data_IF_025083538292
#
_entry.id   IF_025083538292
#
_cell.length_a   1.000
_cell.length_b   1.000
_cell.length_c   1.000
_cell.angle_alpha   90.00
_cell.angle_beta   90.00
_cell.angle_gamma   90.00
#
_symmetry.space_group_name_H-M   'P 1'
#
loop_
_entity.id
_entity.type
_entity.pdbx_description
1 polymer ?
#
# COMPACT_ATOMS: atom_id res chain seq x y z
N UNK A 1 -21.85 -1.96 -32.61
CA UNK A 1 -23.14 -2.12 -33.84
C UNK A 1 -23.80 -1.71 -32.37
N UNK A 2 -24.80 -0.53 -32.51
CA UNK A 2 -25.73 -0.63 -31.35
C UNK A 2 -25.59 0.35 -30.53
N UNK A 3 -25.72 1.82 -30.84
CA UNK A 3 -25.97 2.89 -29.65
C UNK A 3 -26.94 3.48 -30.56
N UNK A 4 -28.62 2.44 -30.06
CA UNK A 4 -29.94 2.63 -30.05
C UNK A 4 -30.57 2.24 -29.33
N UNK A 5 -30.89 3.79 -28.23
CA UNK A 5 -31.61 3.48 -27.07
C UNK A 5 -31.26 3.76 -25.44
N UNK A 6 -29.23 4.11 -25.62
CA UNK A 6 -28.85 4.35 -24.61
C UNK A 6 -28.99 3.12 -23.23
N UNK A 7 -29.26 2.48 -24.07
CA UNK A 7 -28.72 0.71 -23.32
C UNK A 7 -26.97 0.96 -23.27
N UNK A 8 -26.18 0.74 -21.60
CA UNK A 8 -25.24 0.90 -21.33
C UNK A 8 -24.88 -0.74 -20.88
N UNK A 9 -23.81 -1.51 -21.23
CA UNK A 9 -23.58 -2.01 -20.61
C UNK A 9 -22.36 -2.33 -20.45
N UNK A 10 -22.22 -2.74 -18.71
CA UNK A 10 -21.03 -2.42 -17.51
C UNK A 10 -20.39 -3.76 -17.47
N UNK A 11 -19.22 -3.92 -17.47
CA UNK A 11 -18.52 -4.91 -17.65
C UNK A 11 -18.41 -5.75 -16.09
N UNK A 12 -18.42 -6.81 -15.34
CA UNK A 12 -18.47 -7.42 -14.13
C UNK A 12 -17.06 -7.05 -13.22
N UNK A 13 -16.02 -6.43 -14.02
CA UNK A 13 -15.38 -6.08 -12.66
C UNK A 13 -15.17 -4.83 -12.74
N UNK A 14 -16.18 -4.00 -13.08
CA UNK A 14 -15.92 -2.29 -13.32
C UNK A 14 -17.63 -2.04 -12.76
N UNK A 15 -17.51 -0.94 -12.14
CA UNK A 15 -18.69 -0.19 -12.03
C UNK A 15 -18.92 1.55 -13.00
N UNK A 16 -19.69 1.86 -13.58
CA UNK A 16 -19.92 3.49 -14.13
C UNK A 16 -20.33 4.20 -13.03
N UNK A 17 -19.70 5.23 -13.14
CA UNK A 17 -20.44 6.49 -12.57
C UNK A 17 -21.25 7.21 -13.43
N UNK A 18 -22.76 7.40 -13.45
CA UNK A 18 -23.85 7.95 -13.49
C UNK A 18 -23.77 9.67 -12.98
N UNK A 19 -23.44 10.66 -13.88
CA UNK A 19 -24.18 12.03 -13.74
C UNK A 19 -24.83 12.64 -14.98
N UNK A 20 -25.73 13.64 -13.88
CA UNK A 20 -26.87 14.29 -14.45
C UNK A 20 -26.54 15.68 -14.17
N UNK A 21 -25.95 16.40 -15.84
CA UNK A 21 -25.77 17.46 -16.01
C UNK A 21 -24.19 18.11 -14.99
N UNK A 22 -23.25 17.04 -15.42
CA UNK A 22 -22.20 17.31 -14.48
C UNK A 22 -22.07 17.15 -12.59
N UNK A 23 -23.09 16.50 -12.49
CA UNK A 23 -23.70 16.32 -11.05
C UNK A 23 -23.81 14.72 -10.89
N UNK A 24 -23.42 14.41 -9.55
CA UNK A 24 -22.94 12.86 -9.30
C UNK A 24 -24.56 12.38 -9.01
N UNK A 25 -25.16 11.31 -9.57
CA UNK A 25 -26.46 10.72 -9.50
C UNK A 25 -26.52 9.80 -8.60
N UNK A 26 -25.63 8.61 -9.44
CA UNK A 26 -25.69 7.28 -8.96
C UNK A 26 -24.41 6.51 -9.37
N UNK A 27 -24.15 5.29 -8.89
CA UNK A 27 -22.89 4.28 -9.57
C UNK A 27 -23.88 3.04 -9.85
N UNK A 28 -23.45 3.12 -11.14
CA UNK A 28 -24.01 1.67 -12.25
C UNK A 28 -23.19 0.27 -11.46
N UNK A 29 -24.20 -0.65 -10.70
CA UNK A 29 -23.36 -2.11 -11.26
C UNK A 29 -23.20 -2.41 -12.47
N UNK A 30 -22.53 -4.01 -12.45
CA UNK A 30 -22.38 -4.45 -13.58
C UNK A 30 -23.36 -5.08 -13.92
N UNK A 31 -23.57 -5.12 -15.51
CA UNK A 31 -25.15 -5.41 -15.96
C UNK A 31 -25.44 -4.14 -16.99
N UNK A 32 -26.81 -4.53 -17.72
CA UNK A 32 -27.21 -3.84 -18.76
C UNK A 32 -28.18 -2.75 -17.93
N UNK A 33 -28.12 -1.04 -18.31
CA UNK A 33 -28.76 -0.23 -17.62
C UNK A 33 -28.73 0.44 -19.17
N UNK A 34 -30.17 1.29 -18.73
CA UNK A 34 -30.39 2.72 -19.55
C UNK A 34 -30.45 3.60 -19.08
N UNK A 35 -29.09 4.39 -19.50
CA UNK A 35 -29.45 5.71 -20.02
C UNK A 35 -29.64 6.59 -21.03
N UNK A 36 -30.58 7.12 -20.79
CA UNK A 36 -31.34 8.13 -21.68
C UNK A 36 -30.28 9.81 -21.87
N UNK A 37 -29.56 9.19 -23.01
CA UNK A 37 -28.24 10.38 -23.53
C UNK A 37 -29.42 11.51 -23.43
N UNK A 38 -30.35 11.92 -23.91
CA UNK A 38 -31.42 13.12 -24.24
C UNK A 38 -31.70 13.55 -22.80
N UNK A 39 -31.97 13.21 -21.73
CA UNK A 39 -32.04 13.55 -20.34
C UNK A 39 -30.93 14.02 -19.54
N UNK A 40 -29.83 14.50 -20.09
CA UNK A 40 -28.66 15.01 -19.46
C UNK A 40 -27.77 13.90 -19.06
N UNK A 41 -28.24 12.67 -18.68
CA UNK A 41 -27.75 11.50 -18.41
C UNK A 41 -26.25 10.89 -19.04
N UNK A 42 -25.49 11.15 -18.27
CA UNK A 42 -23.54 10.60 -18.98
C UNK A 42 -23.31 9.53 -18.09
N UNK A 43 -22.51 9.18 -18.93
CA UNK A 43 -21.51 7.91 -17.53
C UNK A 43 -19.71 8.89 -17.63
N UNK A 44 -19.72 9.28 -16.34
CA UNK A 44 -18.49 10.56 -16.03
C UNK A 44 -16.90 9.81 -16.33
N UNK A 45 -17.51 8.13 -15.85
CA UNK A 45 -15.92 7.33 -15.61
C UNK A 45 -16.15 5.69 -15.20
N UNK A 46 -15.46 5.00 -15.38
CA UNK A 46 -15.45 3.89 -15.22
C UNK A 46 -14.49 3.58 -13.88
N UNK A 47 -15.05 3.02 -12.81
CA UNK A 47 -14.33 2.47 -11.20
C UNK A 47 -13.91 1.13 -11.19
N UNK A 48 -12.57 0.44 -11.31
CA UNK A 48 -12.47 -1.20 -11.07
C UNK A 48 -12.60 -1.70 -9.59
N UNK A 49 -13.62 -2.51 -9.50
CA UNK A 49 -14.01 -2.93 -8.31
C UNK A 49 -12.44 -4.19 -8.10
N UNK A 50 -11.63 -4.39 -8.69
CA UNK A 50 -10.39 -5.04 -8.50
C UNK A 50 -9.49 -5.04 -7.10
N UNK A 51 -9.42 -5.90 -6.31
CA UNK A 51 -8.44 -5.46 -5.37
C UNK A 51 -7.40 -5.22 -5.88
N UNK A 52 -6.69 -3.98 -5.38
CA UNK A 52 -5.28 -3.30 -5.73
C UNK A 52 -4.39 -3.61 -4.69
N UNK A 53 -3.67 -5.02 -4.53
CA UNK A 53 -2.35 -4.90 -3.54
C UNK A 53 -1.56 -3.87 -3.82
N UNK A 54 -1.28 -2.56 -3.01
CA UNK A 54 -0.48 -1.63 -2.87
C UNK A 54 0.73 -2.71 -1.71
N UNK A 55 1.93 -2.80 -2.75
CA UNK A 55 3.02 -3.77 -1.77
C UNK A 55 3.83 -2.21 -1.60
N UNK A 56 3.65 -2.01 -0.34
CA UNK A 56 4.42 -1.33 0.69
C UNK A 56 5.80 -1.65 1.15
N UNK A 57 6.77 -1.82 0.19
CA UNK A 57 8.14 -2.13 0.34
C UNK A 57 8.54 -0.71 1.38
N UNK A 58 8.64 -0.76 2.30
CA UNK A 58 9.28 0.39 3.41
C UNK A 58 10.39 -0.56 4.02
N UNK A 59 11.50 0.44 2.85
CA UNK A 59 12.68 0.13 3.84
C UNK A 59 13.17 0.95 4.42
N UNK A 60 13.17 0.75 6.21
CA UNK A 60 13.53 1.81 6.90
C UNK A 60 15.20 1.58 7.05
N UNK A 61 16.22 2.23 6.94
CA UNK A 61 17.51 2.74 7.15
C UNK A 61 17.47 3.02 8.38
N UNK A 62 17.73 2.60 9.58
CA UNK A 62 18.16 3.01 11.18
C UNK A 62 19.83 3.02 11.17
N UNK A 63 20.10 4.03 11.90
CA UNK A 63 21.48 4.18 12.58
C UNK A 63 21.76 4.12 13.70
N UNK A 64 22.06 3.10 14.28
CA UNK A 64 22.45 2.83 15.96
C UNK A 64 23.60 3.25 16.07
N UNK A 65 24.11 3.98 17.21
CA UNK A 65 25.73 4.21 17.50
C UNK A 65 25.99 4.03 19.05
N UNK A 66 26.62 3.09 19.57
CA UNK A 66 26.89 2.03 20.38
C UNK A 66 28.41 2.70 21.39
N UNK A 67 28.07 3.03 22.61
CA UNK A 67 29.20 3.32 23.32
C UNK A 67 29.63 2.20 24.60
N UNK A 68 30.71 1.59 24.51
CA UNK A 68 30.63 1.11 25.46
C UNK A 68 32.06 1.05 26.24
N UNK A 69 32.59 0.71 27.60
CA UNK A 69 33.57 0.94 28.38
C UNK A 69 33.32 -0.24 29.40
N UNK A 70 34.93 -0.49 29.51
CA UNK A 70 34.93 -1.99 30.62
C UNK A 70 34.82 -1.06 31.89
N UNK A 71 34.39 -1.75 32.92
CA UNK A 71 34.55 -1.96 34.09
C UNK A 71 35.99 -1.96 34.81
N UNK A 72 36.13 -1.15 35.56
CA UNK A 72 37.57 -0.99 35.94
C UNK A 72 38.09 -2.22 37.38
N UNK A 73 36.89 -2.66 37.79
CA UNK A 73 36.78 -3.53 38.97
C UNK A 73 36.98 -4.88 38.13
N UNK A 74 36.68 -5.28 36.70
CA UNK A 74 36.73 -6.89 35.84
C UNK A 74 37.90 -6.52 34.55
N UNK A 75 38.60 -5.25 34.95
CA UNK A 75 39.95 -4.98 33.60
C UNK A 75 40.33 -6.68 33.90
N UNK A 76 41.10 -7.51 34.32
CA UNK A 76 41.92 -8.59 33.96
C UNK A 76 41.07 -9.15 33.38
N UNK A 77 40.05 -9.73 33.90
CA UNK A 77 38.97 -10.86 33.39
C UNK A 77 38.39 -10.31 31.89
N UNK A 78 38.33 -9.59 31.46
CA UNK A 78 37.86 -8.85 30.11
C UNK A 78 38.86 -8.81 29.28
N UNK A 79 40.30 -8.72 30.07
CA UNK A 79 41.48 -8.60 29.10
C UNK A 79 41.63 -9.93 28.64
N UNK A 80 42.00 -11.16 29.55
CA UNK A 80 41.64 -12.54 29.27
C UNK A 80 40.84 -13.39 28.26
N UNK A 81 39.90 -12.81 29.07
CA UNK A 81 38.34 -13.41 28.46
C UNK A 81 37.97 -13.26 27.01
N UNK A 82 38.09 -11.89 26.82
CA UNK A 82 37.43 -11.35 25.42
C UNK A 82 38.45 -10.85 24.59
N UNK A 83 38.62 -11.90 23.65
CA UNK A 83 39.82 -12.00 22.17
C UNK A 83 38.93 -11.19 21.20
N UNK A 84 37.55 -10.46 21.30
CA UNK A 84 36.96 -9.78 20.22
C UNK A 84 35.69 -8.89 21.10
N UNK A 85 35.63 -8.56 21.82
CA UNK A 85 35.11 -7.49 22.00
C UNK A 85 33.82 -7.00 21.22
N UNK A 86 34.73 -6.35 20.47
CA UNK A 86 33.44 -5.58 19.02
C UNK A 86 32.63 -6.30 18.61
N UNK A 87 33.13 -7.59 18.02
CA UNK A 87 32.35 -8.33 17.35
C UNK A 87 31.29 -9.36 17.90
N UNK A 88 31.20 -9.37 19.61
CA UNK A 88 30.21 -9.70 20.17
C UNK A 88 29.04 -9.05 20.41
N UNK A 89 29.75 -8.21 20.71
CA UNK A 89 28.45 -6.45 20.57
C UNK A 89 27.37 -6.42 19.16
N UNK A 90 28.74 -6.56 18.03
CA UNK A 90 27.71 -6.30 17.45
C UNK A 90 26.47 -7.82 16.84
N UNK A 91 26.84 -9.00 17.20
CA UNK A 91 26.32 -10.12 16.57
C UNK A 91 25.17 -9.91 17.32
N UNK A 92 25.10 -9.22 18.37
CA UNK A 92 24.18 -9.49 19.76
C UNK A 92 23.08 -7.93 19.54
N UNK A 93 23.45 -7.12 18.84
CA UNK A 93 22.51 -6.37 18.30
C UNK A 93 21.97 -6.62 16.95
N UNK A 94 22.52 -6.85 16.10
CA UNK A 94 22.15 -7.66 14.93
C UNK A 94 21.04 -8.89 15.03
N UNK A 95 21.25 -9.33 15.97
CA UNK A 95 20.46 -10.97 16.06
C UNK A 95 18.77 -10.18 16.54
N UNK A 96 18.85 -9.33 17.33
CA UNK A 96 17.96 -8.74 17.96
C UNK A 96 17.20 -7.33 16.78
N UNK A 97 17.46 -7.08 15.78
CA UNK A 97 16.47 -6.73 14.69
C UNK A 97 15.92 -7.19 13.98
#
# INVERSE_FOLDING_TARGET
>A
MGQAFGCLQVDQSNVAIKENFGKFADVLEPGCHFLPWCLGSQVAGYLSLRVQQLDDNVFVTVVASIQYRALAEKASDAFYKLSNTREQIQAYVFDGM
#
